data_IF_095446020956
#
_entry.id   IF_095446020956
#
_cell.length_a   1.000
_cell.length_b   1.000
_cell.length_c   1.000
_cell.angle_alpha   90.00
_cell.angle_beta   90.00
_cell.angle_gamma   90.00
#
_symmetry.space_group_name_H-M   'P 1'
#
loop_
_entity.id
_entity.type
_entity.pdbx_description
1 polymer ?
#
# COMPACT_ATOMS: atom_id res chain seq x y z
N UNK A 1 -15.63 -19.93 -4.68
CA UNK A 1 -14.78 -20.62 -3.62
C UNK A 1 -13.66 -21.54 -4.02
N UNK A 2 -13.52 -21.90 -4.30
CA UNK A 2 -12.22 -23.29 -5.17
C UNK A 2 -11.02 -22.19 -5.74
N UNK A 3 -11.32 -21.21 -6.34
CA UNK A 3 -10.23 -20.29 -7.06
C UNK A 3 -9.78 -19.67 -5.89
N UNK A 4 -10.25 -19.00 -4.93
CA UNK A 4 -10.07 -18.47 -3.29
C UNK A 4 -8.70 -19.03 -2.68
N UNK A 5 -9.00 -20.30 -2.69
CA UNK A 5 -8.20 -21.61 -2.01
C UNK A 5 -7.35 -21.84 -2.36
N UNK A 6 -7.60 -22.22 -3.75
CA UNK A 6 -6.73 -22.80 -4.68
C UNK A 6 -5.45 -22.41 -5.17
N UNK A 7 -6.00 -20.90 -5.67
CA UNK A 7 -4.94 -19.89 -5.99
C UNK A 7 -3.60 -19.89 -4.90
N UNK A 8 -4.01 -19.42 -3.80
CA UNK A 8 -3.14 -19.27 -2.45
C UNK A 8 -2.38 -20.70 -2.50
N UNK A 9 -3.17 -21.60 -2.50
CA UNK A 9 -2.04 -23.24 -2.32
C UNK A 9 -1.38 -23.55 -3.49
N UNK A 10 -1.93 -23.40 -4.06
CA UNK A 10 -1.29 -23.59 -5.62
C UNK A 10 0.47 -22.64 -5.83
N UNK A 11 -0.36 -21.38 -5.94
CA UNK A 11 0.76 -20.24 -5.85
C UNK A 11 1.95 -20.86 -4.22
N UNK A 12 1.54 -20.73 -3.09
CA UNK A 12 2.86 -21.62 -2.09
C UNK A 12 3.33 -22.88 -2.11
N UNK A 13 2.76 -23.72 -2.97
CA UNK A 13 3.40 -24.76 -3.48
C UNK A 13 4.82 -24.81 -4.38
N UNK A 14 4.43 -23.58 -5.67
CA UNK A 14 5.09 -23.53 -6.40
C UNK A 14 6.47 -22.67 -6.39
N UNK A 15 6.00 -21.42 -5.14
CA UNK A 15 7.17 -20.29 -5.10
C UNK A 15 7.73 -21.23 -3.57
N UNK A 16 7.42 -22.29 -3.03
CA UNK A 16 8.02 -22.69 -1.89
C UNK A 16 8.89 -23.49 -2.81
N UNK A 17 8.48 -24.66 -3.51
CA UNK A 17 9.44 -25.70 -4.23
C UNK A 17 10.31 -25.12 -5.31
N UNK A 18 9.81 -23.69 -5.53
CA UNK A 18 11.24 -23.19 -6.41
C UNK A 18 12.14 -22.73 -4.99
N UNK A 19 11.98 -21.89 -4.47
CA UNK A 19 13.04 -21.32 -3.73
C UNK A 19 13.71 -22.33 -2.88
N UNK A 20 13.03 -23.60 -2.43
CA UNK A 20 13.36 -24.78 -1.46
C UNK A 20 14.97 -25.52 -2.93
N UNK A 21 14.26 -25.55 -3.91
CA UNK A 21 15.09 -25.79 -5.12
C UNK A 21 16.41 -25.07 -5.21
N UNK A 22 15.98 -23.48 -5.28
CA UNK A 22 17.28 -22.86 -4.70
C UNK A 22 18.33 -23.05 -3.80
N UNK A 23 17.37 -23.01 -2.91
CA UNK A 23 18.37 -23.13 -1.67
C UNK A 23 19.89 -24.62 -1.75
N UNK A 24 18.95 -25.66 -1.94
CA UNK A 24 19.49 -26.69 -2.15
C UNK A 24 20.77 -27.09 -2.78
N UNK A 25 19.80 -26.30 -4.45
CA UNK A 25 20.63 -27.18 -5.54
C UNK A 25 21.59 -26.28 -6.50
N UNK A 26 21.40 -24.75 -5.67
CA UNK A 26 22.22 -23.50 -6.51
C UNK A 26 23.38 -23.44 -5.31
N UNK A 27 24.65 -23.44 -6.49
CA UNK A 27 25.89 -23.19 -5.44
C UNK A 27 25.55 -22.12 -5.14
N UNK A 28 26.71 -21.46 -4.12
CA UNK A 28 25.97 -20.30 -3.39
C UNK A 28 25.09 -19.66 -3.61
N UNK A 29 24.19 -19.97 -3.10
CA UNK A 29 22.98 -18.90 -3.60
C UNK A 29 22.70 -17.86 -3.11
N UNK A 30 23.30 -17.27 -2.27
CA UNK A 30 23.41 -16.13 -1.65
C UNK A 30 24.58 -14.93 -2.49
N UNK A 31 25.05 -15.47 -3.01
CA UNK A 31 26.16 -14.15 -3.41
C UNK A 31 25.56 -13.73 -4.31
N UNK A 32 25.45 -12.31 -4.83
CA UNK A 32 24.37 -11.25 -5.31
C UNK A 32 25.50 -11.33 -6.91
N UNK A 33 26.30 -11.84 -6.81
CA UNK A 33 27.11 -11.92 -8.32
C UNK A 33 26.78 -13.23 -9.32
N UNK A 34 25.85 -14.04 -8.25
CA UNK A 34 25.49 -15.23 -8.68
C UNK A 34 24.08 -15.46 -9.88
N UNK A 35 24.00 -15.66 -10.85
CA UNK A 35 22.65 -14.94 -11.82
C UNK A 35 21.64 -15.77 -11.37
N UNK A 36 22.02 -17.45 -10.38
CA UNK A 36 20.90 -18.43 -10.40
C UNK A 36 20.59 -17.94 -8.77
N UNK A 37 21.53 -17.58 -8.04
CA UNK A 37 20.97 -17.48 -6.78
C UNK A 37 19.75 -16.42 -6.29
N UNK A 38 19.50 -16.82 -4.50
CA UNK A 38 18.21 -16.47 -4.49
C UNK A 38 18.70 -14.47 -4.61
N UNK A 39 19.33 -14.55 -4.12
CA UNK A 39 19.99 -12.89 -3.91
C UNK A 39 19.86 -12.29 -5.33
N UNK A 40 19.58 -12.06 -6.37
CA UNK A 40 19.11 -11.74 -7.54
C UNK A 40 17.80 -11.27 -7.80
N UNK A 41 17.17 -12.25 -7.03
CA UNK A 41 15.24 -12.49 -7.13
C UNK A 41 14.84 -10.92 -5.58
N UNK A 42 15.87 -11.00 -4.54
CA UNK A 42 15.28 -10.50 -3.44
C UNK A 42 15.90 -9.38 -3.85
N UNK A 43 16.92 -8.90 -4.58
CA UNK A 43 17.34 -7.68 -5.03
C UNK A 43 16.14 -7.08 -5.87
N UNK A 44 16.09 -7.91 -7.20
CA UNK A 44 14.97 -7.48 -8.00
C UNK A 44 13.59 -7.17 -7.02
N UNK A 45 13.10 -7.71 -6.20
CA UNK A 45 11.54 -7.43 -5.94
C UNK A 45 11.73 -6.31 -4.23
N UNK A 46 13.39 -6.30 -3.56
CA UNK A 46 13.72 -5.25 -2.70
C UNK A 46 13.74 -3.58 -3.81
N UNK A 47 14.40 -4.16 -4.62
CA UNK A 47 14.50 -2.22 -5.56
C UNK A 47 13.03 -2.10 -5.87
N UNK A 48 12.03 -2.97 -6.46
CA UNK A 48 10.66 -2.69 -6.50
C UNK A 48 9.75 -1.96 -5.74
N UNK A 49 10.10 -2.55 -4.43
CA UNK A 49 9.29 -2.60 -3.14
C UNK A 49 9.73 -1.14 -2.55
N UNK A 50 10.97 -0.54 -2.75
CA UNK A 50 12.00 0.61 -2.06
C UNK A 50 11.25 1.73 -3.02
N UNK A 51 11.07 1.38 -4.52
CA UNK A 51 10.69 2.65 -5.70
C UNK A 51 9.19 2.79 -5.10
N UNK A 52 8.76 1.71 -5.14
CA UNK A 52 6.74 2.24 -4.57
C UNK A 52 7.03 2.28 -2.96
N UNK A 53 7.44 2.24 -2.06
CA UNK A 53 7.78 2.84 -1.24
C UNK A 53 7.90 5.18 -1.51
N UNK A 54 9.06 4.76 -1.68
CA UNK A 54 9.41 6.21 -2.21
C UNK A 54 8.70 7.25 -3.17
N UNK A 55 7.73 6.02 -4.31
CA UNK A 55 7.13 6.73 -5.07
C UNK A 55 5.56 6.93 -4.17
N UNK A 56 5.29 6.39 -2.82
CA UNK A 56 3.93 6.04 -2.36
C UNK A 56 3.79 7.59 -2.14
N UNK A 57 4.46 8.91 -1.56
CA UNK A 57 4.40 9.96 -1.42
C UNK A 57 3.60 10.72 -2.36
N UNK A 58 4.37 10.59 -3.84
CA UNK A 58 3.64 11.50 -4.81
C UNK A 58 2.69 10.52 -5.37
N UNK A 59 2.45 9.86 -5.68
CA UNK A 59 1.10 8.62 -5.97
C UNK A 59 0.22 8.96 -5.45
N UNK A 60 0.40 8.48 -4.48
CA UNK A 60 -1.22 8.06 -3.15
C UNK A 60 -1.80 10.13 -3.06
N UNK A 61 -2.41 10.67 -2.95
CA UNK A 61 -3.16 11.45 -2.77
C UNK A 61 -4.44 10.91 -1.41
N UNK A 62 -4.15 11.47 -0.27
CA UNK A 62 -4.89 10.79 0.88
C UNK A 62 -5.56 12.11 1.67
N UNK A 63 -6.76 12.30 1.94
CA UNK A 63 -7.30 13.28 2.83
C UNK A 63 -7.05 12.84 4.16
N UNK A 64 -6.11 14.12 4.73
CA UNK A 64 -5.84 14.09 6.03
C UNK A 64 -6.64 14.70 6.87
N UNK A 65 -6.99 13.93 7.69
CA UNK A 65 -8.25 14.34 9.06
C UNK A 65 -7.85 15.20 9.82
N UNK A 66 -8.37 16.49 10.82
CA UNK A 66 -7.19 17.11 12.04
C UNK A 66 -8.56 17.12 12.55
N UNK A 67 -8.65 16.75 13.77
CA UNK A 67 -8.98 16.60 15.38
C UNK A 67 -9.23 18.07 15.44
N UNK A 68 -10.13 18.91 15.66
CA UNK A 68 -10.54 20.14 15.86
C UNK A 68 -11.16 20.14 17.63
N UNK A 69 -10.86 20.97 18.59
CA UNK A 69 -11.66 21.00 19.46
C UNK A 69 -13.02 21.29 19.41
N UNK A 70 -13.94 20.62 20.18
CA UNK A 70 -15.04 21.51 20.72
C UNK A 70 -15.18 22.31 21.04
N UNK A 71 -16.01 23.32 20.89
CA UNK A 71 -16.41 24.67 20.80
C UNK A 71 -15.49 25.76 20.17
N UNK A 72 -13.79 25.18 19.68
CA UNK A 72 -13.07 25.81 18.73
C UNK A 72 -14.21 26.73 17.26
N UNK A 73 -14.63 27.99 17.51
CA UNK A 73 -15.05 29.22 16.91
C UNK A 73 -14.43 29.72 15.25
N UNK A 74 -12.83 29.04 15.48
CA UNK A 74 -11.69 29.10 14.15
C UNK A 74 -12.34 28.06 13.07
N UNK A 75 -12.68 28.22 11.93
CA UNK A 75 -12.63 27.17 11.08
C UNK A 75 -11.06 27.03 10.47
N UNK A 76 -11.35 25.44 10.53
CA UNK A 76 -9.95 24.94 9.89
C UNK A 76 -9.29 25.44 8.92
N UNK A 77 -9.94 26.47 7.75
CA UNK A 77 -9.27 27.37 6.76
C UNK A 77 -8.48 27.91 6.89
N UNK A 78 -8.31 28.50 7.97
CA UNK A 78 -8.09 29.34 8.70
C UNK A 78 -6.39 29.05 9.36
N UNK A 79 -6.08 27.72 9.13
CA UNK A 79 -5.29 26.70 9.64
C UNK A 79 -4.43 26.93 9.07
N UNK A 80 -3.06 27.00 9.21
CA UNK A 80 -1.98 26.24 8.06
C UNK A 80 -1.76 25.25 7.21
N UNK A 81 -1.72 25.26 5.84
CA UNK A 81 -2.90 24.32 5.25
C UNK A 81 -4.01 24.21 5.02
N UNK A 82 -4.61 25.00 5.99
CA UNK A 82 -6.41 24.74 5.30
C UNK A 82 -7.19 25.37 3.71
N UNK A 83 -6.09 25.98 3.42
CA UNK A 83 -6.40 25.89 1.87
C UNK A 83 -6.69 24.54 1.05
N UNK A 84 -5.61 23.71 1.38
CA UNK A 84 -5.70 23.02 0.80
C UNK A 84 -7.49 21.74 0.81
N UNK A 85 -7.90 21.51 -0.25
CA UNK A 85 -9.08 20.59 -0.12
C UNK A 85 -8.93 19.03 0.42
N UNK A 86 -7.77 18.62 0.41
CA UNK A 86 -7.16 17.50 1.49
C UNK A 86 -7.70 17.32 2.42
N UNK A 87 -7.51 18.63 3.12
CA UNK A 87 -7.56 18.23 4.69
C UNK A 87 -9.08 18.76 5.06
N UNK A 88 -9.43 17.51 5.55
CA UNK A 88 -10.79 17.12 6.63
C UNK A 88 -10.84 17.64 8.13
N UNK A 89 -11.93 18.26 8.81
CA UNK A 89 -12.18 17.99 10.05
C UNK A 89 -12.59 16.25 10.13
N UNK A 90 -12.01 15.64 11.12
CA UNK A 90 -12.69 14.65 11.56
C UNK A 90 -14.23 14.42 12.06
N UNK A 91 -14.53 13.53 11.14
CA UNK A 91 -16.01 12.91 11.18
C UNK A 91 -16.55 13.61 9.57
N UNK A 92 -16.12 14.77 8.97
CA UNK A 92 -16.37 15.18 7.50
C UNK A 92 -15.98 13.85 6.80
N UNK A 93 -17.11 13.83 5.31
CA UNK A 93 -16.95 13.53 4.54
C UNK A 93 -16.43 13.40 3.25
N UNK A 94 -15.10 12.72 2.50
CA UNK A 94 -14.27 13.88 1.54
C UNK A 94 -15.36 13.47 0.35
N UNK A 95 -15.89 14.31 -0.35
CA UNK A 95 -16.31 14.80 -1.28
C UNK A 95 -16.26 15.07 -2.79
N UNK A 96 -14.38 15.24 -2.75
CA UNK A 96 -13.82 15.78 -4.07
C UNK A 96 -13.13 14.92 -4.54
N UNK A 97 -14.35 13.69 -5.06
CA UNK A 97 -14.29 12.82 -6.06
C UNK A 97 -13.45 11.44 -5.74
N UNK A 98 -13.08 10.52 -6.58
CA UNK A 98 -12.09 9.32 -6.46
C UNK A 98 -10.86 9.65 -5.84
N UNK A 99 -10.55 8.99 -4.83
CA UNK A 99 -9.02 8.75 -4.26
C UNK A 99 -8.61 7.72 -4.45
N UNK A 100 -9.15 6.67 -4.97
CA UNK A 100 -8.09 5.72 -5.73
C UNK A 100 -8.87 5.89 -7.00
N UNK A 101 -8.07 6.22 -8.14
CA UNK A 101 -8.53 6.25 -9.73
C UNK A 101 -9.56 5.06 -10.04
N UNK A 102 -11.26 5.56 -9.97
CA UNK A 102 -11.65 4.66 -10.41
C UNK A 102 -11.94 3.57 -10.85
N UNK A 103 -12.17 2.27 -10.18
CA UNK A 103 -11.98 0.91 -11.31
C UNK A 103 -13.80 0.49 -11.17
N UNK A 104 -14.31 1.54 -11.20
CA UNK A 104 -15.92 1.54 -11.78
C UNK A 104 -16.66 0.45 -10.77
N UNK A 105 -16.07 -0.12 -9.36
CA UNK A 105 -16.38 -1.40 -8.94
C UNK A 105 -17.91 -0.72 -8.30
N UNK A 106 -18.14 0.26 -7.43
CA UNK A 106 -18.93 0.59 -7.04
C UNK A 106 -18.61 0.28 -5.39
N UNK A 107 -18.19 0.04 -5.00
CA UNK A 107 -17.83 -0.74 -3.49
C UNK A 107 -17.33 0.55 -3.07
N UNK A 108 -18.26 1.47 -2.32
CA UNK A 108 -17.48 2.11 -1.01
C UNK A 108 -16.69 1.70 -0.10
N UNK A 109 -15.54 2.39 -0.53
CA UNK A 109 -14.72 2.26 0.68
C UNK A 109 -14.67 3.48 1.58
N UNK A 110 -15.40 3.38 2.53
CA UNK A 110 -16.01 4.26 3.66
C UNK A 110 -14.48 3.77 4.59
N UNK A 111 -13.52 4.65 4.30
CA UNK A 111 -12.43 4.32 4.95
C UNK A 111 -12.96 5.27 6.69
N UNK A 112 -13.69 4.54 6.78
CA UNK A 112 -14.12 4.71 8.29
C UNK A 112 -12.51 4.97 9.28
N UNK A 113 -12.09 5.72 9.76
CA UNK A 113 -11.11 6.24 10.56
C UNK A 113 -11.74 5.50 11.70
N UNK A 114 -11.64 4.23 11.86
CA UNK A 114 -12.45 3.71 13.44
C UNK A 114 -11.93 4.12 13.87
N UNK A 115 -12.50 4.77 14.72
CA UNK A 115 -12.11 5.53 16.08
C UNK A 115 -11.76 4.20 17.36
N UNK A 116 -9.34 4.26 17.13
CA UNK A 116 -9.14 4.28 18.64
C UNK A 116 -8.11 4.64 18.97
#
# INVERSE_FOLDING_TARGET
YIMYLGFPIMFTVLMGSYFIDVIFNVDDPWNPGNPKGISIVLLFWGFTAAVFILLNRWLVSRPLYRNVPEGAEVPIDTLPGGEDDMILQVGDIWTGGDLDGDDGSGKDRVLVAELA
#
